data_IF_691906500746
#
_entry.id   IF_691906500746
#
_cell.length_a   1.000
_cell.length_b   1.000
_cell.length_c   1.000
_cell.angle_alpha   90.00
_cell.angle_beta   90.00
_cell.angle_gamma   90.00
#
_symmetry.space_group_name_H-M   'P 1'
#
loop_
_entity.id
_entity.type
_entity.pdbx_description
1 polymer ?
#
# COMPACT_ATOMS: atom_id res chain seq x y z
N UNK A 1 24.85 -70.61 -11.69
CA UNK A 1 25.30 -70.27 -11.10
C UNK A 1 24.28 -69.22 -10.07
N UNK A 2 23.98 -69.21 -8.92
CA UNK A 2 23.14 -68.78 -7.88
C UNK A 2 23.80 -66.82 -8.24
N UNK A 3 22.74 -65.80 -7.82
CA UNK A 3 22.90 -64.94 -6.86
C UNK A 3 22.21 -64.01 -7.19
N UNK A 4 21.14 -63.78 -5.83
CA UNK A 4 19.95 -63.00 -5.38
C UNK A 4 20.58 -61.87 -5.13
N UNK A 5 20.33 -60.57 -5.71
CA UNK A 5 19.89 -59.30 -4.43
C UNK A 5 18.65 -58.96 -4.50
N UNK A 6 18.50 -58.56 -2.99
CA UNK A 6 17.31 -57.90 -2.31
C UNK A 6 16.91 -56.53 -2.59
N UNK A 7 15.66 -56.28 -2.58
CA UNK A 7 15.26 -54.93 -2.10
C UNK A 7 16.05 -53.41 -2.43
N UNK A 8 14.86 -52.79 -2.03
CA UNK A 8 14.31 -51.56 -1.78
C UNK A 8 13.61 -51.07 -2.21
N UNK A 9 12.23 -50.77 -1.56
CA UNK A 9 11.00 -50.18 -2.15
C UNK A 9 11.70 -48.70 -1.50
N UNK A 10 10.64 -47.48 -2.45
CA UNK A 10 11.43 -46.18 -2.39
C UNK A 10 10.28 -46.15 -2.33
N UNK A 11 9.52 -45.49 -0.62
CA UNK A 11 7.86 -44.59 -0.11
C UNK A 11 8.03 -43.36 -0.94
N UNK A 12 7.26 -43.26 -1.86
CA UNK A 12 6.96 -41.48 -2.05
C UNK A 12 6.38 -41.32 -1.29
N UNK A 13 6.99 -40.21 -0.31
CA UNK A 13 6.02 -39.21 0.06
C UNK A 13 5.90 -38.19 -0.58
N UNK A 14 4.38 -37.44 -0.30
CA UNK A 14 4.43 -36.27 -0.78
C UNK A 14 5.10 -35.44 -0.23
N UNK A 15 5.84 -34.77 -0.54
CA UNK A 15 6.24 -33.33 -0.26
C UNK A 15 5.38 -32.67 -0.37
N UNK A 16 3.94 -31.93 0.53
CA UNK A 16 3.71 -30.86 0.74
C UNK A 16 4.20 -29.73 0.64
N UNK A 17 4.65 -29.48 -0.52
CA UNK A 17 6.00 -27.63 -0.49
C UNK A 17 4.74 -27.15 0.11
N UNK A 18 4.33 -26.40 1.10
CA UNK A 18 3.40 -25.11 1.51
C UNK A 18 4.87 -24.03 0.64
N UNK A 19 3.89 -24.00 -0.48
CA UNK A 19 4.44 -22.56 -1.46
C UNK A 19 4.60 -21.53 -0.37
N UNK A 20 5.76 -21.00 -0.06
CA UNK A 20 6.65 -20.11 0.81
C UNK A 20 5.38 -19.39 -0.18
N UNK A 21 4.68 -18.69 0.66
CA UNK A 21 3.94 -16.97 -0.38
C UNK A 21 5.04 -16.17 -0.69
N UNK A 22 5.22 -15.59 -1.68
CA UNK A 22 6.32 -15.01 -2.15
C UNK A 22 6.02 -13.47 -0.83
N UNK A 23 7.41 -13.51 0.06
CA UNK A 23 7.17 -12.07 0.60
C UNK A 23 7.78 -11.28 -0.24
N UNK A 24 6.68 -10.22 -0.44
CA UNK A 24 6.43 -9.32 -1.17
C UNK A 24 7.55 -8.30 -0.22
N UNK A 25 8.83 -7.58 -0.85
CA UNK A 25 9.30 -6.68 -0.25
C UNK A 25 9.14 -5.51 -0.21
N UNK A 26 8.20 -4.62 0.10
CA UNK A 26 7.68 -3.56 -0.04
C UNK A 26 8.70 -2.30 0.18
N UNK A 27 9.52 -1.49 -0.52
CA UNK A 27 10.28 0.10 -0.05
C UNK A 27 9.52 0.80 0.12
N UNK A 28 9.41 1.16 1.23
CA UNK A 28 8.26 2.17 1.92
C UNK A 28 9.14 3.50 2.45
N UNK A 29 9.04 4.48 0.99
CA UNK A 29 9.22 6.22 1.18
C UNK A 29 8.23 6.83 1.90
N UNK A 30 8.94 7.56 2.99
CA UNK A 30 8.08 8.58 3.64
C UNK A 30 7.76 9.49 3.36
N UNK A 31 6.63 10.61 3.39
CA UNK A 31 6.34 11.27 2.93
C UNK A 31 5.83 12.36 4.12
N UNK A 32 6.58 13.60 4.77
CA UNK A 32 5.33 14.08 5.73
C UNK A 32 4.56 15.27 4.74
N UNK A 33 3.34 14.82 5.27
CA UNK A 33 1.73 15.49 4.65
C UNK A 33 1.81 17.07 4.99
N UNK A 34 2.74 17.79 6.21
CA UNK A 34 2.28 18.74 6.82
C UNK A 34 3.78 19.69 6.72
N UNK A 35 4.68 19.71 5.80
CA UNK A 35 5.36 20.76 5.18
C UNK A 35 4.71 21.52 4.36
N UNK A 36 5.10 23.44 5.02
CA UNK A 36 3.59 23.76 4.55
C UNK A 36 4.25 24.38 3.83
N UNK A 37 3.36 24.73 2.66
CA UNK A 37 3.28 25.96 1.04
C UNK A 37 2.80 24.93 0.39
N UNK A 38 2.94 24.23 0.23
CA UNK A 38 2.39 22.90 -1.20
C UNK A 38 0.96 23.30 -1.67
N UNK A 39 0.78 23.54 -2.55
CA UNK A 39 -0.61 24.07 -3.16
C UNK A 39 -1.47 22.40 -3.82
N UNK A 40 0.01 21.53 -4.01
CA UNK A 40 0.23 20.18 -4.64
C UNK A 40 1.19 19.43 -3.90
N UNK A 41 0.72 18.06 -3.57
CA UNK A 41 1.53 16.85 -3.19
C UNK A 41 1.50 16.14 -4.53
N UNK A 42 2.95 15.95 -5.14
CA UNK A 42 2.97 14.99 -6.52
C UNK A 42 3.98 13.97 -5.88
N UNK A 43 3.92 12.96 -6.07
CA UNK A 43 4.56 11.17 -5.55
C UNK A 43 4.22 10.73 -6.84
N UNK A 44 5.75 9.78 -7.28
CA UNK A 44 6.07 9.11 -8.49
C UNK A 44 6.52 7.86 -7.79
N UNK A 45 5.88 6.65 -7.77
CA UNK A 45 7.11 5.22 -8.04
C UNK A 45 6.48 4.76 -9.53
N UNK A 46 8.04 3.96 -9.54
CA UNK A 46 7.83 2.97 -10.41
C UNK A 46 8.19 1.45 -9.94
N UNK A 47 7.02 0.48 -10.33
CA UNK A 47 7.10 -0.56 -9.89
C UNK A 47 7.00 -1.52 -11.01
N UNK A 48 8.12 -2.17 -11.43
CA UNK A 48 8.58 -3.03 -12.74
C UNK A 48 8.05 -1.66 -13.61
N UNK A 49 7.09 -2.70 -14.53
CA UNK A 49 6.84 -1.92 -16.03
C UNK A 49 5.46 -0.93 -15.40
N UNK A 50 5.08 -0.20 -14.49
CA UNK A 50 4.21 0.41 -13.88
C UNK A 50 5.05 1.92 -13.29
N UNK A 51 4.41 3.21 -13.67
CA UNK A 51 4.44 4.42 -12.83
C UNK A 51 3.56 4.92 -12.11
N UNK A 52 3.46 4.92 -11.20
CA UNK A 52 2.00 5.24 -10.16
C UNK A 52 2.59 7.17 -9.85
N UNK A 53 2.01 8.09 -10.40
CA UNK A 53 1.84 8.57 -10.13
C UNK A 53 0.63 9.36 -9.17
N UNK A 54 0.55 9.81 -7.47
CA UNK A 54 0.04 10.27 -6.68
C UNK A 54 -0.21 11.60 -6.46
N UNK A 55 -1.37 12.52 -6.86
CA UNK A 55 -1.56 13.54 -7.30
C UNK A 55 -2.79 14.20 -6.01
N UNK A 56 -2.40 15.21 -5.18
CA UNK A 56 -3.10 15.27 -4.23
C UNK A 56 -3.37 17.18 -4.17
N UNK A 57 -4.48 17.89 -4.61
CA UNK A 57 -4.52 18.74 -4.12
C UNK A 57 -4.84 19.10 -3.08
N UNK A 58 -3.95 20.56 -2.23
CA UNK A 58 -3.87 20.26 -0.90
C UNK A 58 -4.40 21.97 -0.72
N UNK A 59 -5.31 21.68 0.26
CA UNK A 59 -5.96 23.24 1.21
C UNK A 59 -4.90 23.81 1.76
N UNK A 60 -4.16 25.17 0.65
CA UNK A 60 -3.48 26.09 2.03
C UNK A 60 -3.88 26.50 3.32
N UNK A 61 -5.07 26.60 3.53
CA UNK A 61 -5.59 27.10 4.85
C UNK A 61 -5.67 25.61 5.84
N UNK A 62 -6.61 24.84 5.35
CA UNK A 62 -6.27 23.67 6.10
C UNK A 62 -5.76 22.35 6.07
N UNK A 63 -4.13 22.73 4.97
CA UNK A 63 -3.29 21.56 5.19
C UNK A 63 -3.72 19.94 4.95
N UNK A 64 -4.59 19.96 4.32
CA UNK A 64 -5.80 18.69 3.46
C UNK A 64 -5.44 18.38 2.17
N UNK A 65 -5.79 17.48 1.85
CA UNK A 65 -6.00 17.12 0.32
C UNK A 65 -7.44 17.34 0.27
N UNK A 66 -7.60 18.13 -0.41
CA UNK A 66 -9.03 18.24 -1.40
C UNK A 66 -9.58 17.64 -2.08
N UNK A 67 -8.63 16.77 -3.26
CA UNK A 67 -8.95 15.97 -4.49
C UNK A 67 -7.58 14.93 -4.51
N UNK A 68 -7.70 13.62 -4.65
CA UNK A 68 -7.02 12.98 -4.93
C UNK A 68 -6.52 12.14 -5.89
N UNK A 69 -5.72 11.94 -7.00
CA UNK A 69 -5.86 10.91 -7.89
C UNK A 69 -4.65 10.30 -7.51
N UNK A 70 -4.74 9.11 -8.45
CA UNK A 70 -3.65 8.26 -8.86
C UNK A 70 -3.41 7.64 -10.27
N UNK A 71 -2.28 8.28 -10.93
CA UNK A 71 -1.85 7.85 -12.44
C UNK A 71 -1.72 6.60 -12.70
N UNK A 72 -1.74 5.99 -12.84
CA UNK A 72 -1.57 4.26 -13.55
C UNK A 72 -0.80 4.44 -14.64
N UNK A 73 0.40 4.72 -15.32
CA UNK A 73 0.90 4.36 -16.43
C UNK A 73 1.46 3.14 -16.80
N UNK A 74 1.48 2.64 -18.05
CA UNK A 74 2.16 1.16 -18.54
C UNK A 74 2.33 1.55 -19.70
N UNK A 75 3.66 1.90 -20.25
CA UNK A 75 4.18 2.33 -21.60
C UNK A 75 3.26 3.12 -21.92
N UNK A 76 2.13 3.53 -22.69
CA UNK A 76 1.87 4.45 -23.56
C UNK A 76 0.15 4.67 -22.65
N UNK A 77 0.18 3.50 -21.97
CA UNK A 77 -1.01 3.46 -21.64
C UNK A 77 -1.38 4.19 -19.98
N UNK A 78 -2.43 5.27 -19.93
CA UNK A 78 -2.10 6.05 -18.38
C UNK A 78 -3.87 6.08 -18.49
N UNK A 79 -3.94 5.89 -16.82
CA UNK A 79 -5.13 5.74 -16.35
C UNK A 79 -5.65 6.72 -15.33
N UNK A 80 -6.45 7.24 -15.30
CA UNK A 80 -6.29 8.20 -13.96
C UNK A 80 -7.68 7.65 -12.83
N UNK A 81 -7.47 7.43 -11.42
CA UNK A 81 -7.95 6.58 -10.65
C UNK A 81 -8.54 7.90 -9.40
N UNK A 82 -9.72 8.08 -8.96
CA UNK A 82 -10.15 9.35 -7.98
C UNK A 82 -9.90 8.47 -7.07
N UNK A 83 -8.94 8.62 -6.20
CA UNK A 83 -8.76 8.32 -4.66
C UNK A 83 -9.83 9.22 -3.96
N UNK A 84 -10.30 10.18 -3.95
CA UNK A 84 -11.52 11.03 -3.23
C UNK A 84 -12.60 10.44 -2.31
N UNK A 85 -13.03 9.33 -3.08
CA UNK A 85 -14.12 8.49 -2.21
C UNK A 85 -13.49 7.36 -1.88
N UNK A 86 -12.65 6.92 -1.75
CA UNK A 86 -11.85 5.52 -1.07
C UNK A 86 -11.77 6.02 0.44
N UNK A 87 -11.29 4.93 1.41
CA UNK A 87 -11.38 4.79 2.83
C UNK A 87 -9.26 5.72 3.23
N UNK A 88 -8.55 5.56 2.18
CA UNK A 88 -7.64 6.69 2.15
C UNK A 88 -7.63 7.66 1.90
N UNK A 89 -8.59 8.29 0.69
CA UNK A 89 -8.84 9.49 0.28
C UNK A 89 -9.55 10.46 1.68
N UNK A 90 -10.23 9.52 2.43
CA UNK A 90 -11.07 10.18 3.35
C UNK A 90 -10.12 10.31 4.85
N UNK A 91 -8.81 9.88 4.89
CA UNK A 91 -7.72 9.91 5.93
C UNK A 91 -7.28 11.05 5.54
N UNK A 92 -7.14 11.10 4.13
CA UNK A 92 -5.79 12.51 3.39
C UNK A 92 -6.74 13.68 3.46
N UNK A 93 -7.91 13.86 3.49
CA UNK A 93 -8.92 14.74 3.60
C UNK A 93 -9.56 15.52 4.51
N UNK A 94 -9.60 14.81 5.69
CA UNK A 94 -9.67 14.62 7.43
C UNK A 94 -8.69 16.11 7.95
N UNK A 95 -9.40 16.96 8.16
CA UNK A 95 -9.07 18.78 8.67
C UNK A 95 -7.86 18.65 9.34
N UNK A 96 -8.10 17.51 10.64
CA UNK A 96 -7.00 17.53 11.36
C UNK A 96 -5.79 16.65 11.63
N UNK A 97 -6.48 15.66 10.38
CA UNK A 97 -4.80 14.71 10.17
C UNK A 97 -3.44 15.30 9.91
N UNK A 98 -2.62 14.58 10.77
CA UNK A 98 -1.20 14.74 10.32
C UNK A 98 -0.70 13.30 9.89
N UNK A 99 -0.14 13.21 9.03
CA UNK A 99 0.83 12.03 8.84
C UNK A 99 1.59 11.89 7.49
N UNK A 100 2.01 10.63 7.37
CA UNK A 100 3.46 9.89 6.80
C UNK A 100 2.52 8.89 5.57
N UNK A 101 2.92 9.08 4.23
CA UNK A 101 2.72 8.11 3.41
C UNK A 101 4.02 7.38 3.01
N UNK A 102 3.96 6.16 3.40
CA UNK A 102 4.46 4.81 2.67
C UNK A 102 4.50 4.56 1.53
N UNK A 103 5.09 4.36 0.64
CA UNK A 103 4.63 3.55 -0.50
C UNK A 103 5.20 2.29 -1.25
N UNK A 104 4.65 1.03 -1.58
CA UNK A 104 5.58 -0.03 -1.87
C UNK A 104 5.17 -1.02 -3.29
N UNK A 105 5.99 -1.55 -3.84
CA UNK A 105 6.18 -2.19 -5.02
C UNK A 105 5.23 -3.63 -4.50
N UNK A 106 4.34 -4.24 -5.27
CA UNK A 106 3.87 -5.53 -4.62
C UNK A 106 3.77 -6.14 -6.37
N UNK A 107 3.17 -7.48 -6.21
CA UNK A 107 2.92 -8.42 -7.44
C UNK A 107 1.70 -7.90 -7.81
N UNK A 108 0.90 -7.74 -6.93
CA UNK A 108 -0.21 -7.15 -7.15
C UNK A 108 -0.56 -5.61 -7.57
N UNK A 109 0.16 -4.83 -7.01
CA UNK A 109 0.12 -3.68 -7.40
C UNK A 109 0.64 -2.94 -6.70
N UNK A 110 0.51 -1.12 -6.40
CA UNK A 110 0.82 -0.44 -5.38
C UNK A 110 0.41 -0.48 -3.83
N UNK A 111 1.11 -0.59 -3.41
CA UNK A 111 0.37 -0.36 -1.71
C UNK A 111 1.16 0.92 -1.27
N UNK A 112 0.21 1.31 -0.31
CA UNK A 112 0.08 2.91 0.31
C UNK A 112 -0.04 2.34 1.85
N UNK A 113 0.97 3.13 2.61
CA UNK A 113 1.00 2.99 3.88
C UNK A 113 0.68 4.33 4.68
N UNK A 114 -0.58 4.90 5.18
CA UNK A 114 -1.15 5.68 5.80
C UNK A 114 -0.54 5.85 7.21
N UNK A 115 0.27 6.44 7.62
CA UNK A 115 0.59 6.68 9.29
C UNK A 115 0.50 7.61 9.49
N UNK A 116 -1.05 8.45 10.33
CA UNK A 116 -1.17 9.81 11.01
C UNK A 116 -2.21 9.57 12.10
N UNK A 117 -2.48 10.75 12.36
CA UNK A 117 -3.92 10.75 12.98
C UNK A 117 -4.75 11.61 12.98
N UNK A 118 -6.52 11.25 13.43
CA UNK A 118 -7.18 11.50 13.06
C UNK A 118 -8.00 12.60 14.54
N UNK A 119 -8.73 13.62 14.14
CA UNK A 119 -9.53 14.33 15.11
C UNK A 119 -11.19 14.05 14.74
N UNK A 120 -11.87 13.47 15.53
CA UNK A 120 -13.64 13.84 15.19
C UNK A 120 -13.12 15.33 15.56
N UNK A 121 -12.79 16.09 16.57
CA UNK A 121 -13.12 17.73 16.29
C UNK A 121 -11.94 18.02 17.10
N UNK A 122 -11.72 19.31 17.62
CA UNK A 122 -10.68 19.88 18.04
C UNK A 122 -10.96 19.51 19.66
N UNK A 123 -11.90 19.07 20.44
CA UNK A 123 -11.94 18.84 21.23
C UNK A 123 -11.61 17.21 21.79
N UNK A 124 -11.73 16.58 21.20
CA UNK A 124 -11.24 15.12 21.33
C UNK A 124 -9.45 14.37 21.02
N UNK A 125 -9.73 13.64 21.34
CA UNK A 125 -7.89 13.33 21.57
C UNK A 125 -7.74 13.13 20.05
N UNK A 126 -6.63 12.77 19.88
CA UNK A 126 -6.52 11.91 18.46
C UNK A 126 -6.25 10.86 18.51
N UNK A 127 -6.93 10.00 17.94
CA UNK A 127 -6.79 8.54 17.06
C UNK A 127 -5.56 8.16 15.94
N UNK A 128 -4.48 8.17 16.35
CA UNK A 128 -3.33 7.16 15.76
C UNK A 128 -4.11 6.38 14.92
N UNK A 129 -3.69 5.99 13.17
CA UNK A 129 -4.33 5.54 12.23
C UNK A 129 -2.87 4.65 11.75
N UNK A 130 -2.71 3.67 11.59
CA UNK A 130 -1.84 3.17 10.33
C UNK A 130 -2.67 1.85 9.83
N UNK A 131 -2.30 2.32 8.77
CA UNK A 131 -3.12 1.98 7.85
C UNK A 131 -2.27 1.22 6.52
N UNK A 132 -2.42 0.08 6.01
CA UNK A 132 -2.02 0.05 4.73
C UNK A 132 -3.32 -0.24 3.48
N UNK A 133 -3.21 0.43 2.04
CA UNK A 133 -3.68 0.42 1.49
C UNK A 133 -3.33 -0.36 0.43
N UNK A 134 -4.06 -1.42 -0.71
CA UNK A 134 -3.25 -1.94 -2.04
C UNK A 134 -4.41 -1.06 -2.89
N UNK A 135 -3.71 -0.75 -3.98
CA UNK A 135 -4.05 -0.26 -5.44
C UNK A 135 -3.99 -1.32 -5.81
N UNK A 136 -4.86 -1.88 -6.40
CA UNK A 136 -4.78 -3.33 -7.84
C UNK A 136 -4.18 -2.38 -9.42
N UNK A 137 -3.33 -3.38 -9.97
CA UNK A 137 -3.72 -3.03 -11.43
C UNK A 137 -4.54 -3.19 -12.19
N UNK A 138 -5.86 -2.72 -11.42
CA UNK A 138 -7.07 -2.03 -12.23
C UNK A 138 -7.66 -0.91 -11.77
N UNK A 139 -6.97 -0.41 -11.13
CA UNK A 139 -7.18 0.95 -9.79
C UNK A 139 -7.97 0.65 -8.60
N UNK A 140 -8.47 -0.55 -8.24
CA UNK A 140 -9.29 -0.81 -7.22
C UNK A 140 -8.47 -0.66 -5.80
N UNK A 141 -9.18 0.19 -5.22
CA UNK A 141 -8.26 0.30 -3.72
C UNK A 141 -8.88 -0.44 -2.64
N UNK A 142 -8.26 -1.42 -2.08
CA UNK A 142 -8.43 -2.25 -0.83
C UNK A 142 -7.52 -1.69 0.50
N UNK A 143 -8.54 -1.49 1.46
CA UNK A 143 -7.37 -1.26 2.67
C UNK A 143 -7.01 -3.37 3.11
N UNK A 144 -5.54 -3.07 3.88
CA UNK A 144 -4.56 -4.33 3.59
C UNK A 144 -3.97 -4.30 5.16
N UNK A 145 -3.96 -5.17 5.91
CA UNK A 145 -4.74 -6.56 5.58
C UNK A 145 -6.47 -5.94 6.47
N UNK A 146 -7.52 -6.40 5.89
CA UNK A 146 -8.93 -6.00 6.76
C UNK A 146 -8.94 -5.54 8.23
N UNK A 147 -9.55 -4.40 8.77
CA UNK A 147 -9.57 -4.03 10.45
C UNK A 147 -9.11 -5.26 10.72
N UNK A 148 -8.60 -5.16 11.89
CA UNK A 148 -7.89 -5.76 13.22
C UNK A 148 -7.30 -6.63 12.80
N UNK A 149 -6.09 -6.69 11.71
CA UNK A 149 -5.16 -7.67 11.46
C UNK A 149 -4.07 -6.83 11.76
N UNK A 150 -2.67 -7.31 11.88
CA UNK A 150 -1.64 -6.46 12.34
C UNK A 150 -0.78 -6.62 11.40
N UNK A 151 -0.20 -5.58 10.69
CA UNK A 151 0.89 -5.37 9.77
C UNK A 151 2.22 -5.80 10.96
N UNK A 152 3.34 -6.41 10.89
CA UNK A 152 5.01 -6.81 10.96
C UNK A 152 5.01 -6.12 10.68
N UNK A 153 5.83 -4.88 11.29
CA UNK A 153 6.81 -3.73 10.62
C UNK A 153 8.08 -4.75 10.12
N UNK A 154 8.65 -4.01 9.05
CA UNK A 154 10.18 -4.94 8.41
C UNK A 154 11.09 -4.15 9.22
N UNK A 155 11.74 -4.79 10.11
CA UNK A 155 12.59 -4.29 10.70
C UNK A 155 13.75 -3.88 10.00
#
# INVERSE_FOLDING_TARGET
MRTLYLCAAALILPLTTVAAEPVERLEMRVLHLRNASDVAMTYNVNCDQRGYTLLASMSPKHRRATAIALLIGEGVDLRKVDLTPTDLGQLMTDRMGFGELGFGCGSEGLYLRYLGATRANDKEPAVVQDALFRVSKDGVVSRVPPDGVTLTPLR
#
